data_IF_650401489049
#
_entry.id   IF_650401489049
#
_cell.length_a   1.000
_cell.length_b   1.000
_cell.length_c   1.000
_cell.angle_alpha   90.00
_cell.angle_beta   90.00
_cell.angle_gamma   90.00
#
_symmetry.space_group_name_H-M   'P 1'
#
loop_
_entity.id
_entity.type
_entity.pdbx_description
1 polymer ?
#
# COMPACT_ATOMS: atom_id res chain seq x y z
N UNK A 1 -16.17 12.55 16.21
CA UNK A 1 -15.30 13.19 16.06
C UNK A 1 -14.66 13.16 14.76
N UNK A 2 -14.07 12.91 14.01
CA UNK A 2 -13.78 12.75 12.57
C UNK A 2 -15.05 13.71 11.55
N UNK A 3 -16.23 13.00 11.69
CA UNK A 3 -17.09 13.19 10.21
C UNK A 3 -17.73 14.87 11.35
N UNK A 4 -18.22 15.48 12.64
CA UNK A 4 -18.32 16.56 12.89
C UNK A 4 -16.89 17.50 12.20
N UNK A 5 -15.31 17.00 12.35
CA UNK A 5 -14.32 17.76 11.68
C UNK A 5 -14.56 17.77 10.17
N UNK A 6 -14.73 17.02 9.55
CA UNK A 6 -15.16 17.23 8.25
C UNK A 6 -16.34 18.17 7.43
N UNK A 7 -17.65 18.14 8.24
CA UNK A 7 -18.70 18.88 8.84
C UNK A 7 -18.18 20.12 9.02
N UNK A 8 -17.25 20.58 9.39
CA UNK A 8 -17.00 21.76 10.20
C UNK A 8 -16.07 22.29 9.08
N UNK A 9 -15.39 21.91 8.74
CA UNK A 9 -13.97 22.31 7.21
C UNK A 9 -15.35 22.48 5.80
N UNK A 10 -16.15 21.96 5.83
CA UNK A 10 -16.39 21.93 4.23
C UNK A 10 -17.91 22.93 4.38
N UNK A 11 -18.00 23.55 5.23
CA UNK A 11 -19.28 24.46 6.06
C UNK A 11 -18.51 25.76 6.03
N UNK A 12 -17.09 25.52 6.39
CA UNK A 12 -16.61 26.78 6.10
C UNK A 12 -16.29 26.97 4.95
N UNK A 13 -16.30 26.20 4.13
CA UNK A 13 -15.75 26.69 1.96
C UNK A 13 -14.30 25.75 2.44
N UNK A 14 -13.95 25.43 3.50
CA UNK A 14 -12.63 24.55 3.42
C UNK A 14 -12.25 23.53 2.81
N UNK A 15 -11.29 22.99 2.58
CA UNK A 15 -10.84 21.84 2.12
C UNK A 15 -10.16 21.02 3.09
N UNK A 16 -10.51 19.73 3.26
CA UNK A 16 -10.01 18.69 4.28
C UNK A 16 -9.26 17.56 3.81
N UNK A 17 -7.87 17.29 4.36
CA UNK A 17 -7.19 15.84 4.62
C UNK A 17 -7.22 15.00 5.52
N UNK A 18 -8.41 14.00 5.14
CA UNK A 18 -8.31 13.24 6.15
C UNK A 18 -7.23 12.30 5.87
N UNK A 19 -6.37 12.55 7.15
CA UNK A 19 -5.20 11.36 6.83
C UNK A 19 -5.30 10.27 8.05
N UNK A 20 -6.06 9.81 8.51
CA UNK A 20 -6.23 8.66 9.68
C UNK A 20 -5.76 7.46 9.19
N UNK A 21 -5.03 6.91 10.75
CA UNK A 21 -4.36 5.28 9.51
C UNK A 21 -5.86 4.32 9.23
N UNK A 22 -5.01 3.76 8.46
CA UNK A 22 -6.21 3.00 7.59
C UNK A 22 -6.92 1.70 8.66
N UNK A 23 -7.96 1.66 8.16
CA UNK A 23 -8.73 0.77 9.39
C UNK A 23 -9.85 1.44 10.07
N UNK A 24 -9.35 2.39 10.33
CA UNK A 24 -10.05 4.13 11.17
C UNK A 24 -11.69 4.31 10.34
N UNK A 25 -11.95 3.62 9.38
CA UNK A 25 -13.62 4.11 8.91
C UNK A 25 -13.56 5.17 8.13
N UNK A 26 -12.17 6.00 6.96
CA UNK A 26 -12.08 7.05 6.19
C UNK A 26 -13.66 6.76 5.48
N UNK A 27 -13.97 5.96 5.11
CA UNK A 27 -14.44 6.08 4.01
C UNK A 27 -16.09 5.97 4.49
N UNK A 28 -16.58 5.27 6.08
CA UNK A 28 -17.68 5.65 6.13
C UNK A 28 -17.76 6.68 6.99
N UNK A 29 -16.75 7.42 7.39
CA UNK A 29 -17.20 9.31 7.41
C UNK A 29 -16.77 10.08 6.63
N UNK A 30 -16.43 9.86 5.61
CA UNK A 30 -16.89 10.38 4.05
C UNK A 30 -18.30 10.17 3.76
N UNK A 31 -18.66 8.79 4.05
CA UNK A 31 -20.33 8.52 3.32
C UNK A 31 -20.90 9.57 4.34
N UNK A 32 -20.89 9.62 5.65
CA UNK A 32 -21.73 10.67 6.30
C UNK A 32 -21.60 11.76 6.34
N UNK A 33 -20.48 12.30 5.62
CA UNK A 33 -19.93 13.94 5.48
C UNK A 33 -21.00 14.23 3.86
N UNK A 34 -21.12 12.83 2.76
CA UNK A 34 -21.66 13.14 1.95
C UNK A 34 -23.12 13.20 1.88
N UNK A 35 -23.44 12.17 2.97
CA UNK A 35 -24.79 11.83 3.48
C UNK A 35 -25.63 13.16 3.58
N UNK A 36 -24.78 13.89 4.79
CA UNK A 36 -25.17 15.21 5.34
C UNK A 36 -25.59 16.38 4.74
N UNK A 37 -25.42 16.32 3.31
CA UNK A 37 -25.48 17.71 2.52
C UNK A 37 -26.71 17.89 1.57
N UNK A 38 -27.20 19.08 1.35
CA UNK A 38 -28.16 19.22 0.64
C UNK A 38 -29.26 19.11 -0.27
N UNK A 39 -28.31 18.21 -1.08
CA UNK A 39 -28.67 17.79 -2.30
C UNK A 39 -28.87 18.96 -3.43
N UNK A 40 -28.13 19.56 -3.19
CA UNK A 40 -28.97 20.76 -4.60
C UNK A 40 -28.07 20.36 -5.50
N UNK A 41 -26.69 20.28 -5.75
CA UNK A 41 -25.91 19.12 -6.52
C UNK A 41 -25.00 17.97 -6.37
N UNK A 42 -24.86 17.50 -7.13
CA UNK A 42 -24.16 15.93 -7.32
C UNK A 42 -22.64 15.90 -6.79
N UNK A 43 -22.50 15.20 -6.24
CA UNK A 43 -21.20 14.86 -5.41
C UNK A 43 -20.10 14.15 -6.48
N UNK A 44 -18.70 13.97 -6.07
CA UNK A 44 -18.14 13.36 -6.72
C UNK A 44 -16.99 12.65 -5.90
N UNK A 45 -16.78 11.33 -6.26
CA UNK A 45 -15.81 10.19 -5.08
C UNK A 45 -14.74 9.79 -6.43
N UNK A 46 -13.79 10.02 -6.35
CA UNK A 46 -12.32 9.73 -7.43
C UNK A 46 -11.83 8.82 -6.24
N UNK A 47 -11.55 7.58 -6.81
CA UNK A 47 -10.96 6.21 -6.12
C UNK A 47 -9.96 5.63 -7.32
N UNK A 48 -8.95 4.72 -6.23
CA UNK A 48 -8.27 3.85 -7.23
C UNK A 48 -9.82 2.62 -7.95
N UNK A 49 -9.43 2.01 -9.57
CA UNK A 49 -10.34 1.24 -10.08
C UNK A 49 -10.84 0.13 -9.13
N UNK A 50 -9.96 -0.34 -8.38
CA UNK A 50 -10.10 -1.71 -7.51
C UNK A 50 -11.51 -1.64 -6.40
N UNK A 51 -11.49 -0.26 -5.85
CA UNK A 51 -12.35 0.31 -4.82
C UNK A 51 -13.42 0.61 -4.95
N UNK A 52 -13.86 0.90 -6.66
CA UNK A 52 -14.85 1.56 -7.27
C UNK A 52 -16.36 0.75 -6.56
N UNK A 53 -16.28 -0.21 -6.62
CA UNK A 53 -17.14 -1.32 -5.99
C UNK A 53 -17.48 -1.55 -4.67
N UNK A 54 -16.14 -1.24 -3.66
CA UNK A 54 -16.18 -1.00 -2.57
C UNK A 54 -17.09 -0.10 -1.95
N UNK A 55 -17.06 1.12 -2.31
CA UNK A 55 -17.49 2.26 -2.33
C UNK A 55 -19.10 2.13 -2.81
N UNK A 56 -19.29 1.43 -3.95
CA UNK A 56 -21.09 0.88 -3.84
C UNK A 56 -21.46 0.36 -3.13
N UNK A 57 -21.03 -0.26 -2.66
CA UNK A 57 -21.83 -1.54 -1.52
C UNK A 57 -21.45 -0.82 -0.53
N UNK A 58 -20.72 0.04 0.21
CA UNK A 58 -20.82 0.84 1.14
C UNK A 58 -21.78 1.93 1.46
N UNK A 59 -21.60 3.02 0.41
CA UNK A 59 -22.75 3.91 0.32
C UNK A 59 -24.56 3.08 0.10
N UNK A 60 -24.36 1.68 -0.59
CA UNK A 60 -25.77 0.80 -0.60
C UNK A 60 -26.05 0.32 0.83
N UNK A 61 -25.01 0.02 1.58
CA UNK A 61 -24.70 -0.31 3.42
C UNK A 61 -25.41 0.80 4.10
N UNK A 62 -24.70 2.31 4.00
CA UNK A 62 -25.11 2.80 5.16
C UNK A 62 -25.83 4.26 4.82
N UNK A 63 -26.05 4.47 3.56
CA UNK A 63 -26.61 5.21 2.80
C UNK A 63 -27.50 4.71 1.78
N UNK A 64 -28.68 4.14 2.26
CA UNK A 64 -29.36 3.68 1.06
C UNK A 64 -30.51 4.74 0.15
N UNK A 65 -30.74 5.63 0.87
CA UNK A 65 -31.58 7.01 0.41
C UNK A 65 -30.56 7.63 -1.01
N UNK A 66 -29.00 7.45 -0.99
CA UNK A 66 -28.58 8.49 -1.82
C UNK A 66 -28.39 7.33 -3.40
N UNK A 67 -28.74 8.10 -4.05
CA UNK A 67 -28.63 7.76 -5.77
C UNK A 67 -27.48 7.66 -5.86
N UNK A 68 -26.79 6.37 -6.37
CA UNK A 68 -25.68 6.55 -6.57
C UNK A 68 -25.24 5.72 -7.82
N UNK A 69 -24.26 6.94 -8.68
CA UNK A 69 -24.04 6.85 -9.88
C UNK A 69 -22.74 6.65 -10.21
N UNK A 70 -22.45 5.36 -10.92
CA UNK A 70 -21.36 4.33 -11.24
C UNK A 70 -20.76 4.82 -13.12
N UNK A 71 -19.74 6.04 -12.62
CA UNK A 71 -18.78 6.18 -13.78
C UNK A 71 -17.62 5.81 -13.84
N UNK A 72 -18.26 4.54 -14.74
CA UNK A 72 -17.00 3.56 -14.66
C UNK A 72 -17.78 2.30 -15.44
N UNK A 73 -16.57 1.64 -16.77
CA UNK A 73 -17.38 0.41 -17.58
C UNK A 73 -17.78 1.15 -18.74
N UNK A 74 -18.50 0.25 -19.71
CA UNK A 74 -18.58 0.43 -20.83
C UNK A 74 -20.50 1.49 -21.04
N UNK A 75 -21.53 1.54 -19.99
CA UNK A 75 -22.76 2.61 -20.10
C UNK A 75 -22.66 3.84 -19.31
N UNK A 76 -21.13 4.33 -18.75
CA UNK A 76 -20.93 5.17 -18.06
C UNK A 76 -21.80 6.64 -19.20
N UNK A 77 -22.05 7.57 -17.82
CA UNK A 77 -22.56 8.76 -18.36
C UNK A 77 -21.55 9.46 -18.62
N UNK A 78 -22.48 10.03 -19.90
CA UNK A 78 -21.64 10.93 -20.89
C UNK A 78 -21.42 12.39 -21.36
N UNK A 79 -22.71 12.93 -20.53
CA UNK A 79 -22.81 13.71 -20.55
C UNK A 79 -23.33 14.57 -19.23
N UNK A 80 -23.27 15.86 -18.92
CA UNK A 80 -23.15 16.34 -17.30
C UNK A 80 -24.88 16.18 -17.05
N UNK A 81 -25.73 16.37 -17.56
CA UNK A 81 -26.93 16.23 -17.41
C UNK A 81 -27.74 14.80 -16.65
N UNK A 82 -26.50 14.15 -17.10
CA UNK A 82 -27.07 12.25 -16.35
C UNK A 82 -26.49 12.71 -15.21
N UNK A 83 -25.84 13.74 -14.38
CA UNK A 83 -25.12 13.71 -13.36
C UNK A 83 -26.08 14.44 -12.22
N UNK A 84 -27.20 13.64 -11.52
CA UNK A 84 -28.05 14.32 -11.57
C UNK A 84 -28.05 14.64 -9.53
N UNK A 85 -28.68 15.94 -9.27
CA UNK A 85 -28.51 16.76 -7.96
C UNK A 85 -29.02 15.57 -6.48
N UNK A 86 -27.80 15.94 -5.72
CA UNK A 86 -27.86 14.76 -4.97
C UNK A 86 -27.11 13.59 -4.85
N UNK A 87 -26.43 13.01 -6.13
CA UNK A 87 -26.63 11.84 -6.63
C UNK A 87 -24.98 12.06 -6.04
N UNK A 88 -24.27 10.81 -5.21
CA UNK A 88 -23.09 10.70 -5.41
C UNK A 88 -22.73 9.46 -6.78
N UNK A 89 -21.50 10.13 -7.84
CA UNK A 89 -20.74 10.14 -9.15
C UNK A 89 -19.28 9.18 -8.13
N UNK A 90 -18.97 7.63 -8.22
CA UNK A 90 -18.29 6.95 -7.89
C UNK A 90 -17.19 6.75 -9.66
N UNK A 91 -16.20 7.18 -9.09
CA UNK A 91 -15.31 7.32 -10.98
C UNK A 91 -13.80 6.78 -10.19
N UNK A 92 -12.80 6.33 -11.24
CA UNK A 92 -11.70 6.16 -11.24
C UNK A 92 -10.72 7.19 -11.24
N UNK A 93 -9.48 7.66 -11.05
CA UNK A 93 -8.62 8.24 -11.30
C UNK A 93 -7.97 7.95 -13.08
N UNK A 94 -8.43 6.57 -13.42
CA UNK A 94 -8.16 6.52 -14.68
C UNK A 94 -9.27 7.14 -15.92
N UNK A 95 -10.36 7.46 -15.27
CA UNK A 95 -11.24 8.15 -15.90
C UNK A 95 -11.37 9.52 -15.70
N UNK A 96 -10.89 10.09 -14.38
CA UNK A 96 -10.67 11.53 -14.12
C UNK A 96 -9.92 11.94 -15.38
N UNK A 97 -8.83 11.24 -15.69
CA UNK A 97 -7.96 11.78 -16.86
C UNK A 97 -8.11 12.03 -18.20
N UNK A 98 -9.23 10.59 -18.48
CA UNK A 98 -9.75 10.76 -19.54
C UNK A 98 -11.07 11.32 -19.57
N UNK A 99 -12.26 11.62 -19.00
CA UNK A 99 -13.42 11.89 -19.31
C UNK A 99 -13.62 13.62 -18.77
N UNK A 100 -12.16 14.30 -18.42
CA UNK A 100 -11.79 15.77 -17.60
C UNK A 100 -12.58 16.37 -18.33
N UNK A 101 -13.11 16.78 -19.00
CA UNK A 101 -13.75 17.86 -19.65
C UNK A 101 -15.49 17.67 -18.86
N UNK A 102 -15.90 16.52 -19.18
CA UNK A 102 -16.84 16.35 -18.36
C UNK A 102 -17.23 16.61 -17.05
N UNK A 103 -15.91 16.29 -16.80
CA UNK A 103 -15.90 16.53 -14.96
C UNK A 103 -16.12 17.56 -14.58
N UNK A 104 -14.95 18.44 -15.28
CA UNK A 104 -15.08 19.64 -15.13
C UNK A 104 -16.16 20.63 -15.68
N UNK A 105 -16.30 20.53 -16.28
CA UNK A 105 -18.13 20.73 -16.33
C UNK A 105 -19.05 20.57 -15.67
N UNK A 106 -19.12 20.18 -14.52
CA UNK A 106 -19.96 19.48 -13.99
C UNK A 106 -19.47 20.65 -12.61
N UNK A 107 -20.60 21.34 -12.08
CA UNK A 107 -20.73 21.90 -10.54
C UNK A 107 -20.67 21.21 -9.23
N UNK A 108 -19.64 20.40 -8.91
CA UNK A 108 -19.98 19.70 -7.74
C UNK A 108 -20.40 20.65 -6.60
N UNK A 109 -20.71 19.48 -5.62
CA UNK A 109 -21.41 20.14 -3.77
C UNK A 109 -19.44 19.72 -3.51
N UNK A 110 -19.32 18.15 -3.55
CA UNK A 110 -18.02 17.85 -2.63
C UNK A 110 -17.53 16.70 -3.39
N UNK A 111 -15.85 16.99 -3.57
CA UNK A 111 -14.76 16.02 -4.29
C UNK A 111 -14.75 15.75 -3.56
N UNK A 112 -14.77 13.87 -3.85
CA UNK A 112 -13.42 13.36 -3.08
C UNK A 112 -12.31 12.82 -3.34
N UNK A 113 -11.33 12.39 -3.18
CA UNK A 113 -10.16 11.94 -3.54
C UNK A 113 -9.91 10.58 -2.56
N UNK A 114 -10.18 9.25 -2.60
CA UNK A 114 -9.60 8.29 -2.08
C UNK A 114 -8.16 8.00 -2.54
N UNK A 115 -7.52 7.54 -1.85
CA UNK A 115 -6.12 7.58 -1.77
C UNK A 115 -5.33 8.39 -2.42
N UNK A 116 -5.72 9.38 -1.68
CA UNK A 116 -5.16 11.01 -2.88
C UNK A 116 -3.57 10.80 -3.35
N UNK A 117 -2.48 10.34 -2.29
CA UNK A 117 -1.45 9.81 -3.00
C UNK A 117 -1.52 10.13 -4.53
N UNK A 118 -2.58 9.32 -5.08
CA UNK A 118 -2.24 8.97 -6.66
C UNK A 118 -2.37 10.20 -7.64
N UNK A 119 -2.62 11.85 -6.30
CA UNK A 119 -1.97 13.00 -7.20
C UNK A 119 -0.91 13.40 -6.79
N UNK A 120 0.12 12.59 -6.12
CA UNK A 120 1.34 13.08 -5.55
C UNK A 120 2.28 13.76 -6.42
N UNK A 121 2.22 13.43 -7.53
CA UNK A 121 2.75 14.27 -8.79
C UNK A 121 2.41 14.99 -9.26
N UNK A 122 2.26 16.87 -9.05
CA UNK A 122 1.82 17.56 -9.12
C UNK A 122 1.66 18.24 -10.61
N UNK A 123 2.82 16.90 -11.52
CA UNK A 123 3.25 18.25 -12.94
C UNK A 123 1.92 16.86 -13.57
N UNK A 124 1.70 15.79 -13.26
CA UNK A 124 1.21 14.70 -13.79
C UNK A 124 -0.28 15.08 -14.32
N UNK A 125 -0.93 14.37 -15.49
CA UNK A 125 -2.02 14.90 -16.02
C UNK A 125 -3.12 14.76 -14.66
N UNK A 126 -3.26 13.48 -14.24
CA UNK A 126 -4.12 13.34 -13.20
C UNK A 126 -4.67 14.49 -11.56
N UNK A 127 -3.28 14.69 -11.15
CA UNK A 127 -3.32 15.52 -10.38
C UNK A 127 -3.55 17.48 -10.92
N UNK A 128 -3.43 17.66 -12.28
CA UNK A 128 -3.49 18.98 -12.85
C UNK A 128 -4.99 18.66 -13.38
N UNK A 129 -5.80 17.64 -13.46
CA UNK A 129 -7.59 17.37 -13.57
C UNK A 129 -7.86 17.56 -12.71
N UNK A 130 -7.08 16.66 -11.35
CA UNK A 130 -8.26 17.46 -10.06
C UNK A 130 -8.15 18.40 -9.70
N UNK A 131 -7.34 19.21 -10.08
CA UNK A 131 -7.45 20.79 -9.56
C UNK A 131 -8.31 21.77 -10.32
N UNK A 132 -8.78 21.53 -11.66
CA UNK A 132 -9.68 21.95 -12.65
C UNK A 132 -11.05 21.48 -12.36
N UNK A 133 -11.37 20.23 -11.42
CA UNK A 133 -12.86 20.34 -11.21
C UNK A 133 -13.66 21.36 -9.88
N UNK A 134 -14.48 21.89 -10.35
CA UNK A 134 -15.11 22.70 -9.56
C UNK A 134 -15.38 22.64 -8.72
N UNK A 135 -15.38 23.01 -7.28
CA UNK A 135 -16.59 22.39 -6.09
C UNK A 135 -17.08 23.02 -5.22
N UNK A 136 -17.70 22.92 -4.24
CA UNK A 136 -18.08 24.32 -3.13
C UNK A 136 -16.82 23.22 -1.69
N UNK A 137 -17.00 22.23 -1.95
CA UNK A 137 -15.63 21.56 -0.63
C UNK A 137 -14.91 20.67 -1.40
N UNK A 138 -13.60 19.72 -1.08
CA UNK A 138 -12.50 19.37 -1.36
C UNK A 138 -12.27 18.75 -0.12
N UNK A 139 -11.88 17.25 -0.47
CA UNK A 139 -11.61 16.58 1.02
C UNK A 139 -11.01 15.62 0.02
N UNK A 140 -9.57 15.23 0.95
CA UNK A 140 -8.66 14.07 0.73
C UNK A 140 -8.46 13.39 1.74
N UNK A 141 -8.58 11.67 1.09
CA UNK A 141 -8.49 10.58 2.47
C UNK A 141 -6.96 10.15 1.86
N UNK A 142 -6.46 9.65 3.22
CA UNK A 142 -4.96 8.88 2.87
C UNK A 142 -4.79 8.30 3.77
N UNK A 143 -3.98 7.11 3.99
CA UNK A 143 -3.31 6.17 5.10
C UNK A 143 -2.02 6.67 5.29
N UNK A 144 -1.48 7.58 4.17
CA UNK A 144 0.01 7.59 4.22
C UNK A 144 0.57 9.08 4.02
N UNK A 145 -0.29 10.16 4.70
CA UNK A 145 -0.15 11.63 3.84
C UNK A 145 1.29 11.95 3.85
N UNK A 146 2.34 11.67 4.03
CA UNK A 146 3.41 12.32 3.37
C UNK A 146 4.57 10.90 3.64
N UNK A 147 4.52 9.79 2.46
CA UNK A 147 4.78 8.81 2.29
C UNK A 147 6.62 8.93 1.76
N UNK A 148 6.84 9.69 1.09
CA UNK A 148 8.60 10.16 0.43
C UNK A 148 8.63 11.67 0.37
N UNK A 149 7.62 12.73 -0.25
CA UNK A 149 8.58 14.25 -0.33
C UNK A 149 7.34 14.83 -0.08
N UNK A 150 7.58 16.44 0.44
CA UNK A 150 6.93 17.20 0.96
C UNK A 150 6.38 17.87 -0.29
N UNK A 151 6.62 17.62 -1.73
CA UNK A 151 5.85 17.84 -2.92
C UNK A 151 4.27 17.05 -3.26
N UNK A 152 4.95 15.91 -2.45
CA UNK A 152 3.33 15.02 -2.32
C UNK A 152 2.13 15.60 -1.64
N UNK A 153 2.68 16.12 0.30
CA UNK A 153 1.92 17.21 0.32
C UNK A 153 1.64 18.36 -0.55
N UNK A 154 2.30 18.69 -0.73
CA UNK A 154 2.20 20.21 -1.75
C UNK A 154 1.17 19.81 -2.60
N UNK A 155 0.84 19.14 -3.13
CA UNK A 155 0.25 18.56 -4.38
C UNK A 155 -1.51 18.41 -4.08
N UNK A 156 -1.24 17.69 -2.72
CA UNK A 156 -2.65 17.08 -1.77
C UNK A 156 -2.96 18.39 -1.31
N UNK A 157 -2.33 19.48 -0.45
CA UNK A 157 -2.88 20.69 0.18
C UNK A 157 -3.83 21.60 -1.04
N UNK A 158 -2.76 21.61 -2.32
CA UNK A 158 -3.11 22.70 -3.47
C UNK A 158 -4.58 21.95 -3.98
N UNK A 159 -4.55 20.91 -4.15
CA UNK A 159 -5.89 19.93 -4.19
C UNK A 159 -7.23 20.38 -3.46
N UNK A 160 -6.86 20.33 -2.07
CA UNK A 160 -7.58 20.69 -0.98
C UNK A 160 -7.80 22.04 -0.76
N UNK A 161 -7.06 22.92 -0.81
CA UNK A 161 -7.22 24.52 -0.14
C UNK A 161 -6.34 24.84 -1.02
N UNK A 162 -6.39 25.13 -2.55
CA UNK A 162 -5.51 25.79 -3.71
C UNK A 162 -4.98 27.17 -3.39
N UNK A 163 -3.79 27.38 -3.32
CA UNK A 163 -2.68 29.17 -3.09
C UNK A 163 -2.34 28.57 -1.59
N UNK A 164 -2.85 27.94 -0.83
CA UNK A 164 -2.63 27.69 0.79
C UNK A 164 -1.12 28.16 1.21
N UNK A 165 -0.38 26.96 0.09
CA UNK A 165 1.29 26.94 0.54
C UNK A 165 2.01 27.67 -0.91
N UNK A 166 1.01 28.50 -1.52
CA UNK A 166 1.53 29.40 -2.58
C UNK A 166 2.38 28.36 -3.99
N UNK A 167 2.41 28.84 -4.80
CA UNK A 167 3.39 28.37 -5.90
C UNK A 167 4.55 27.41 -5.58
N UNK A 168 4.37 26.03 -6.51
CA UNK A 168 5.23 25.05 -6.42
C UNK A 168 6.65 25.48 -5.93
N UNK A 169 7.71 26.40 -6.86
CA UNK A 169 8.42 27.13 -6.73
C UNK A 169 8.71 27.52 -5.79
N UNK A 170 8.01 28.28 -5.15
CA UNK A 170 8.17 29.18 -3.45
C UNK A 170 8.35 27.95 -2.76
N UNK A 171 7.21 27.23 -2.88
CA UNK A 171 7.05 26.11 -2.10
C UNK A 171 8.58 25.43 -1.45
N UNK A 172 9.15 24.86 -2.67
CA UNK A 172 10.15 23.82 -2.66
C UNK A 172 11.56 24.49 -2.44
N UNK A 173 11.69 26.14 -2.58
CA UNK A 173 12.71 26.88 -2.02
C UNK A 173 12.47 26.91 -0.54
N UNK A 174 11.28 27.54 -0.17
CA UNK A 174 10.78 27.60 1.58
C UNK A 174 10.96 26.30 2.46
N UNK A 175 10.38 24.94 1.79
CA UNK A 175 9.78 24.46 3.10
C UNK A 175 10.57 22.86 2.00
N UNK A 176 10.60 22.49 0.73
CA UNK A 176 10.73 21.36 0.45
C UNK A 176 12.40 21.16 0.29
N UNK A 177 13.42 22.18 0.22
CA UNK A 177 14.64 22.21 -0.07
C UNK A 177 14.99 22.07 1.72
N UNK A 178 14.97 23.39 2.32
CA UNK A 178 15.58 23.15 3.74
C UNK A 178 15.48 21.42 4.33
N UNK A 179 13.84 21.27 4.44
CA UNK A 179 13.47 19.95 5.34
C UNK A 179 14.24 19.10 4.32
N UNK A 180 14.08 19.11 3.42
CA UNK A 180 14.80 17.88 2.84
C UNK A 180 16.29 17.30 2.90
N UNK A 181 16.81 18.25 2.52
CA UNK A 181 18.29 18.22 2.39
C UNK A 181 19.01 18.87 3.33
N UNK A 182 18.35 20.09 4.33
CA UNK A 182 19.49 20.37 5.37
C UNK A 182 18.63 20.24 6.74
N UNK A 183 17.61 19.68 6.53
CA UNK A 183 17.15 19.10 8.14
C UNK A 183 16.71 20.23 8.61
N UNK A 184 16.39 21.24 8.26
CA UNK A 184 15.75 22.75 8.98
C UNK A 184 14.41 22.03 9.82
N UNK A 185 14.33 22.31 11.12
CA UNK A 185 13.42 21.89 11.74
C UNK A 185 12.48 23.15 12.04
N UNK A 186 13.15 24.38 11.73
CA UNK A 186 12.21 25.38 11.86
C UNK A 186 11.42 25.85 10.84
N UNK A 187 11.86 25.19 9.66
CA UNK A 187 11.12 25.75 7.93
C UNK A 187 10.17 24.19 8.46
N UNK A 188 10.53 22.88 8.53
CA UNK A 188 9.49 21.89 9.47
C UNK A 188 8.21 22.18 10.63
N UNK A 189 8.93 23.54 11.29
CA UNK A 189 7.49 23.60 12.35
C UNK A 189 6.56 24.07 11.79
N UNK A 190 7.07 25.13 11.02
CA UNK A 190 6.26 26.21 9.85
C UNK A 190 5.32 25.79 9.24
N UNK A 191 5.41 24.76 8.60
CA UNK A 191 4.86 24.12 7.50
C UNK A 191 3.61 23.54 8.40
N UNK A 192 4.42 22.54 9.13
CA UNK A 192 3.05 21.95 10.27
C UNK A 192 2.19 22.98 10.88
N UNK A 193 2.33 24.00 10.98
CA UNK A 193 1.78 24.92 11.72
C UNK A 193 0.72 25.66 10.69
N UNK A 194 0.94 25.87 9.76
CA UNK A 194 0.45 26.22 8.33
C UNK A 194 -0.57 24.65 8.02
N UNK A 195 -0.46 23.30 7.77
CA UNK A 195 -1.10 22.22 7.28
C UNK A 195 -2.33 21.91 8.48
N UNK A 196 -1.60 21.90 10.02
CA UNK A 196 -2.28 21.48 11.33
C UNK A 196 -3.49 21.75 10.92
N UNK A 197 -4.54 22.94 10.63
CA UNK A 197 -5.47 23.08 10.86
C UNK A 197 -6.53 22.06 9.55
N UNK A 198 -5.95 21.80 8.38
CA UNK A 198 -6.53 21.36 7.35
C UNK A 198 -6.61 19.73 7.16
N UNK A 199 -5.56 19.16 8.31
CA UNK A 199 -5.34 17.87 8.20
C UNK A 199 -6.06 16.91 9.79
N UNK A 200 -6.60 16.13 9.74
CA UNK A 200 -6.75 14.93 10.63
C UNK A 200 -5.85 13.61 10.74
N UNK A 201 -5.16 14.08 11.80
CA UNK A 201 -4.34 11.77 11.56
C UNK A 201 -4.40 11.46 13.08
N UNK A 202 -5.62 10.64 12.98
CA UNK A 202 -5.46 10.12 14.21
C UNK A 202 -4.64 8.54 13.80
N UNK A 203 -3.54 7.94 14.88
CA UNK A 203 -3.57 6.66 14.96
C UNK A 203 -4.09 5.83 15.80
N UNK A 204 -4.15 4.34 15.25
CA UNK A 204 -5.12 3.41 15.91
C UNK A 204 -4.49 3.08 17.87
N UNK A 205 -3.11 3.50 17.90
CA UNK A 205 -2.84 3.65 19.12
C UNK A 205 -2.95 4.93 20.02
N UNK A 206 -3.67 6.24 19.67
CA UNK A 206 -3.80 7.34 19.96
C UNK A 206 -4.90 6.58 21.37
N UNK A 207 -5.05 7.11 22.17
CA UNK A 207 -5.71 7.31 22.97
C UNK A 207 -7.71 7.03 22.72
N UNK A 208 -7.89 6.49 23.06
CA UNK A 208 -9.93 7.26 22.85
C UNK A 208 -9.94 6.59 21.14
N UNK A 209 -9.65 6.15 20.52
CA UNK A 209 -9.08 6.62 19.08
C UNK A 209 -10.01 4.68 18.46
N UNK A 210 -9.02 3.60 19.02
CA UNK A 210 -9.49 2.37 18.95
C UNK A 210 -9.67 1.52 19.67
N UNK A 211 -10.23 1.78 20.68
CA UNK A 211 -10.07 0.86 22.14
C UNK A 211 -10.58 -0.22 21.96
N UNK A 212 -11.75 -0.53 21.14
CA UNK A 212 -12.23 -2.09 20.84
C UNK A 212 -11.58 -2.74 19.65
N UNK A 213 -10.47 -2.17 19.36
CA UNK A 213 -9.47 -3.08 18.22
C UNK A 213 -8.73 -4.06 19.36
N UNK A 214 -8.67 -5.32 19.14
CA UNK A 214 -7.75 -6.60 20.01
C UNK A 214 -6.12 -6.13 19.42
N UNK A 215 -5.56 -6.64 20.02
CA UNK A 215 -3.96 -6.94 19.87
C UNK A 215 -3.65 -7.17 18.93
N UNK A 216 -2.25 -5.86 18.09
CA UNK A 216 -1.68 -6.71 17.00
C UNK A 216 -0.36 -6.89 17.47
N UNK A 217 0.49 -8.24 17.25
CA UNK A 217 1.26 -8.73 17.63
C UNK A 217 1.95 -9.14 16.10
N UNK A 218 3.46 -8.27 16.27
CA UNK A 218 4.11 -8.71 14.81
C UNK A 218 5.49 -9.63 15.42
N UNK A 219 6.06 -10.49 14.73
CA UNK A 219 7.12 -11.37 14.71
C UNK A 219 8.32 -11.31 13.60
N UNK A 220 9.35 -10.84 13.59
CA UNK A 220 10.50 -11.38 12.47
C UNK A 220 10.52 -13.12 12.27
N UNK A 221 10.36 -13.74 11.52
CA UNK A 221 10.60 -14.99 11.38
C UNK A 221 11.60 -15.24 10.62
N UNK A 222 12.78 -15.91 11.13
CA UNK A 222 14.39 -15.97 10.79
C UNK A 222 14.33 -17.04 9.76
N UNK A 223 14.88 -17.05 8.72
CA UNK A 223 14.82 -18.43 7.56
C UNK A 223 16.28 -18.81 7.15
N UNK A 224 16.45 -19.67 7.37
CA UNK A 224 17.99 -19.53 6.98
C UNK A 224 17.58 -20.53 5.01
N UNK A 225 19.14 -19.72 4.30
CA UNK A 225 19.12 -20.21 3.08
C UNK A 225 19.77 -21.72 3.15
N UNK A 226 18.78 -22.90 2.57
CA UNK A 226 19.40 -23.66 1.76
C UNK A 226 21.25 -23.98 0.85
N UNK A 227 21.92 -24.67 0.40
CA UNK A 227 22.90 -24.98 0.13
C UNK A 227 22.91 -24.12 -1.41
N UNK A 228 21.57 -24.63 -1.98
CA UNK A 228 21.12 -24.14 -3.52
C UNK A 228 20.63 -22.41 -3.11
N UNK A 229 20.16 -22.32 -2.92
CA UNK A 229 20.41 -20.51 -2.55
C UNK A 229 21.09 -20.06 -1.98
N UNK A 230 22.13 -20.29 -1.22
CA UNK A 230 23.48 -19.74 -1.15
C UNK A 230 24.35 -19.41 -1.94
N UNK A 231 24.59 -20.39 -3.25
CA UNK A 231 25.17 -21.29 -4.47
C UNK A 231 24.47 -19.97 -5.28
N UNK A 232 23.75 -20.14 -5.67
CA UNK A 232 22.69 -19.16 -6.41
C UNK A 232 22.61 -17.59 -6.31
N UNK A 233 23.06 -17.31 -4.65
CA UNK A 233 22.70 -15.85 -4.45
C UNK A 233 24.27 -15.44 -4.79
N UNK A 234 25.38 -15.86 -4.40
CA UNK A 234 26.83 -15.61 -4.85
C UNK A 234 26.87 -15.70 -6.08
N UNK A 235 26.91 -16.96 -6.72
CA UNK A 235 26.68 -16.79 -8.32
C UNK A 235 25.71 -15.18 -9.27
N UNK A 236 25.07 -15.19 -8.72
CA UNK A 236 24.19 -13.89 -9.08
C UNK A 236 24.92 -12.56 -8.53
N UNK A 237 25.56 -12.82 -7.29
CA UNK A 237 26.08 -11.29 -6.77
C UNK A 237 27.07 -11.51 -7.68
N UNK A 238 28.29 -12.46 -7.87
CA UNK A 238 28.76 -12.17 -8.95
C UNK A 238 28.91 -11.80 -10.19
N UNK A 239 28.36 -12.67 -11.02
CA UNK A 239 27.43 -12.35 -12.44
C UNK A 239 27.08 -10.59 -12.45
N UNK A 240 26.76 -9.63 -11.21
CA UNK A 240 25.90 -9.02 -11.62
C UNK A 240 26.72 -7.27 -11.17
N UNK A 241 27.71 -7.74 -10.05
CA UNK A 241 28.50 -6.41 -9.65
C UNK A 241 29.98 -6.94 -9.83
N UNK A 242 30.21 -8.11 -10.58
CA UNK A 242 31.54 -8.67 -11.16
C UNK A 242 32.54 -9.09 -9.94
N UNK A 243 33.51 -9.56 -10.11
CA UNK A 243 34.33 -10.52 -8.92
C UNK A 243 35.00 -9.21 -8.33
N UNK A 244 34.75 -9.68 -6.64
CA UNK A 244 35.29 -8.88 -5.77
C UNK A 244 37.03 -8.43 -6.06
N UNK A 245 37.82 -9.34 -6.47
CA UNK A 245 39.22 -9.19 -7.02
C UNK A 245 39.69 -8.16 -7.87
N UNK A 246 39.10 -7.84 -8.88
CA UNK A 246 39.64 -7.17 -9.89
C UNK A 246 39.12 -5.70 -9.77
N UNK A 247 38.51 -5.17 -8.42
CA UNK A 247 38.18 -3.51 -8.50
C UNK A 247 37.93 -2.88 -9.75
N UNK A 248 37.65 -3.30 -11.01
CA UNK A 248 36.57 -2.60 -11.69
C UNK A 248 35.22 -3.03 -12.02
N UNK A 249 34.86 -2.39 -11.33
CA UNK A 249 33.33 -2.72 -11.13
C UNK A 249 32.45 -1.52 -11.34
N UNK A 250 32.08 -1.20 -13.49
CA UNK A 250 31.69 0.34 -13.59
C UNK A 250 30.37 -0.12 -14.08
N UNK A 251 29.25 -0.15 -12.73
CA UNK A 251 27.81 -0.24 -13.05
C UNK A 251 27.18 0.67 -13.59
N UNK A 252 28.28 1.29 -14.59
CA UNK A 252 27.83 2.69 -15.56
C UNK A 252 26.88 3.48 -14.46
N UNK A 253 26.67 4.84 -14.89
CA UNK A 253 26.02 5.80 -14.25
C UNK A 253 24.66 5.61 -14.60
N UNK A 254 23.70 6.89 -14.00
CA UNK A 254 22.29 7.50 -14.51
C UNK A 254 21.23 6.09 -14.41
N UNK A 255 20.71 6.29 -15.82
CA UNK A 255 19.62 4.91 -16.07
C UNK A 255 20.42 3.69 -16.01
N UNK A 256 21.24 3.26 -16.37
CA UNK A 256 21.31 2.19 -16.66
C UNK A 256 22.09 1.66 -15.25
N UNK A 257 22.67 2.19 -14.30
CA UNK A 257 23.29 2.04 -13.24
C UNK A 257 21.91 1.63 -12.41
N UNK A 258 20.97 2.06 -12.22
CA UNK A 258 19.68 1.91 -11.47
C UNK A 258 18.95 0.77 -12.12
N UNK A 259 19.14 0.19 -13.46
CA UNK A 259 18.30 -0.38 -14.18
C UNK A 259 19.13 -1.49 -13.65
N UNK A 260 20.55 -1.73 -13.48
CA UNK A 260 21.29 -3.08 -13.41
C UNK A 260 20.83 -3.44 -11.31
N UNK A 261 21.04 -2.41 -10.61
CA UNK A 261 20.77 -2.39 -9.34
C UNK A 261 19.24 -2.94 -8.85
N UNK A 262 18.35 -2.21 -9.72
CA UNK A 262 17.12 -3.01 -9.55
C UNK A 262 17.11 -4.44 -10.33
N UNK A 263 17.73 -4.87 -10.99
CA UNK A 263 17.54 -5.75 -10.96
C UNK A 263 18.30 -6.91 -10.69
N UNK A 264 19.06 -6.79 -9.79
CA UNK A 264 20.62 -7.59 -8.62
C UNK A 264 19.53 -7.94 -7.57
N UNK A 265 18.75 -6.53 -7.11
CA UNK A 265 18.07 -6.94 -5.76
C UNK A 265 16.49 -7.29 -6.18
N UNK A 266 16.19 -7.42 -7.36
CA UNK A 266 15.03 -8.09 -7.54
C UNK A 266 15.54 -9.61 -7.75
N UNK A 267 16.52 -10.07 -8.47
CA UNK A 267 16.82 -11.11 -8.21
C UNK A 267 17.20 -12.09 -6.96
N UNK A 268 17.93 -11.51 -6.53
CA UNK A 268 18.65 -12.07 -5.08
C UNK A 268 17.52 -12.40 -3.97
N UNK A 269 16.11 -10.68 -4.16
CA UNK A 269 14.65 -11.37 -3.34
C UNK A 269 14.04 -12.60 -4.01
N UNK A 270 14.20 -13.06 -5.01
CA UNK A 270 13.45 -14.14 -6.02
C UNK A 270 14.63 -15.51 -5.31
N UNK A 271 15.27 -14.84 -5.23
CA UNK A 271 16.39 -16.50 -4.52
C UNK A 271 16.17 -16.57 -3.13
N UNK A 272 15.97 -15.79 -2.31
CA UNK A 272 15.10 -15.68 -0.73
C UNK A 272 14.14 -16.40 -0.83
N UNK A 273 13.59 -16.13 -1.57
CA UNK A 273 11.58 -16.95 -1.70
C UNK A 273 12.20 -18.11 -2.07
N UNK A 274 12.45 -18.79 -3.43
CA UNK A 274 12.49 -19.80 -3.85
C UNK A 274 13.23 -20.31 -5.02
N UNK A 275 14.55 -20.96 -5.41
CA UNK A 275 15.21 -20.71 -6.49
C UNK A 275 14.01 -21.30 -7.93
N UNK A 276 12.94 -21.79 -7.55
CA UNK A 276 12.64 -22.20 -8.66
C UNK A 276 11.36 -21.32 -9.30
N UNK A 277 11.55 -20.09 -8.33
CA UNK A 277 10.96 -18.24 -8.83
C UNK A 277 11.93 -17.61 -9.45
N UNK A 278 13.16 -17.57 -9.31
CA UNK A 278 14.02 -17.20 -9.95
C UNK A 278 14.40 -17.94 -11.45
N UNK A 279 15.15 -19.13 -11.31
CA UNK A 279 15.38 -19.61 -12.60
C UNK A 279 13.74 -19.95 -13.46
N UNK A 280 12.80 -20.23 -13.24
CA UNK A 280 11.22 -20.32 -13.67
C UNK A 280 11.20 -21.96 -14.20
N UNK A 281 12.07 -22.64 -13.27
CA UNK A 281 11.44 -24.06 -13.33
C UNK A 281 10.70 -24.43 -12.84
N UNK A 282 10.15 -25.68 -13.73
CA UNK A 282 8.95 -26.56 -12.83
C UNK A 282 9.52 -27.74 -12.09
N UNK A 283 9.08 -27.84 -11.10
CA UNK A 283 9.82 -29.22 -10.35
C UNK A 283 9.25 -29.50 -9.12
N UNK A 284 9.65 -30.06 -8.39
CA UNK A 284 9.70 -30.36 -6.51
C UNK A 284 9.99 -29.06 -5.82
N UNK A 285 9.23 -28.67 -4.90
CA UNK A 285 9.65 -27.26 -4.51
C UNK A 285 10.30 -27.76 -2.74
N UNK A 286 9.84 -28.61 -2.09
CA UNK A 286 10.20 -28.90 -1.30
C UNK A 286 11.85 -29.17 -0.77
N UNK A 287 12.01 -28.79 0.50
CA UNK A 287 13.59 -28.78 0.91
C UNK A 287 15.11 -27.59 0.01
N UNK A 288 13.83 -26.97 -0.93
CA UNK A 288 15.01 -25.70 -1.90
C UNK A 288 14.72 -24.76 -1.39
N UNK A 289 13.89 -23.96 0.01
CA UNK A 289 13.93 -23.14 0.28
C UNK A 289 13.48 -22.80 1.75
N UNK A 290 14.47 -21.99 2.61
CA UNK A 290 13.94 -22.14 4.31
C UNK A 290 13.09 -21.16 4.31
N UNK A 291 12.44 -20.08 3.84
CA UNK A 291 11.10 -19.39 3.86
C UNK A 291 9.99 -20.28 3.27
N UNK A 292 9.75 -21.17 2.45
CA UNK A 292 9.10 -21.85 2.31
C UNK A 292 8.64 -23.06 3.11
N UNK A 293 10.16 -23.87 4.00
CA UNK A 293 10.16 -24.83 5.18
C UNK A 293 9.20 -23.89 6.41
N UNK A 294 10.00 -22.58 6.57
CA UNK A 294 8.79 -21.68 7.65
C UNK A 294 7.38 -21.57 7.45
N UNK A 295 7.71 -21.46 6.29
CA UNK A 295 6.11 -20.39 5.97
C UNK A 295 4.94 -21.94 6.30
N UNK A 296 5.80 -23.28 5.73
CA UNK A 296 4.38 -24.54 5.92
C UNK A 296 4.50 -24.76 6.82
N UNK A 297 5.53 -24.56 7.61
CA UNK A 297 5.64 -25.35 9.43
C UNK A 297 3.99 -23.90 10.16
N UNK A 298 4.53 -22.93 9.65
CA UNK A 298 3.26 -21.36 10.37
C UNK A 298 2.05 -22.08 10.52
N UNK A 299 2.02 -22.31 8.82
CA UNK A 299 0.28 -22.61 8.30
C UNK A 299 0.19 -23.95 8.69
N UNK A 300 0.65 -24.82 8.66
CA UNK A 300 0.18 -25.85 8.87
C UNK A 300 -0.28 -25.71 11.00
N UNK A 301 0.37 -25.11 11.96
CA UNK A 301 0.13 -25.12 12.70
C UNK A 301 -1.52 -23.94 13.15
N UNK A 302 -1.81 -22.82 12.22
CA UNK A 302 -2.72 -22.09 11.99
C UNK A 302 -4.10 -22.68 11.44
N UNK A 303 -3.48 -23.84 10.60
CA UNK A 303 -4.89 -24.39 9.60
C UNK A 303 -5.25 -25.70 10.96
N UNK A 304 -4.30 -25.81 11.78
CA UNK A 304 -4.36 -27.48 12.61
C UNK A 304 -5.43 -26.70 13.68
N UNK A 305 -4.86 -25.44 14.29
CA UNK A 305 -5.39 -24.60 15.43
C UNK A 305 -7.20 -24.00 14.80
N UNK A 306 -7.50 -24.04 13.74
CA UNK A 306 -8.61 -24.03 13.33
C UNK A 306 -8.73 -22.41 12.83
N UNK A 307 -7.76 -21.84 13.23
CA UNK A 307 -7.45 -20.17 12.60
C UNK A 307 -7.15 -20.01 11.08
N UNK A 308 -7.49 -19.05 10.63
CA UNK A 308 -7.50 -18.34 9.19
C UNK A 308 -6.02 -17.27 9.24
N UNK A 309 -5.67 -17.59 7.73
CA UNK A 309 -4.35 -16.79 7.81
C UNK A 309 -4.37 -16.16 6.60
N UNK A 310 -3.99 -14.67 5.86
CA UNK A 310 -3.99 -14.41 4.72
C UNK A 310 -1.82 -14.36 4.78
N UNK A 311 -1.52 -14.97 3.37
CA UNK A 311 -0.40 -14.43 2.85
C UNK A 311 -0.70 -13.59 1.96
N UNK A 312 0.61 -12.83 1.89
CA UNK A 312 1.11 -11.68 0.98
C UNK A 312 2.70 -11.96 0.46
N UNK A 313 2.41 -11.80 -0.65
CA UNK A 313 3.77 -12.04 -1.74
C UNK A 313 3.27 -10.82 -2.75
N UNK A 314 5.07 -10.43 -2.83
CA UNK A 314 4.60 -9.18 -3.94
C UNK A 314 4.94 -9.92 -5.61
N UNK A 315 4.76 -11.39 -5.84
CA UNK A 315 5.62 -11.98 -6.56
C UNK A 315 4.31 -12.69 -7.63
N UNK A 316 3.60 -12.83 -8.27
CA UNK A 316 2.74 -13.46 -8.89
C UNK A 316 2.94 -14.63 -8.97
N UNK A 317 3.99 -15.16 -9.42
CA UNK A 317 5.02 -16.64 -9.86
C UNK A 317 4.86 -17.31 -8.13
N UNK A 318 5.48 -16.63 -7.71
CA UNK A 318 5.88 -16.97 -5.86
C UNK A 318 4.38 -17.23 -5.35
N UNK A 319 3.28 -16.53 -5.90
CA UNK A 319 1.82 -17.32 -5.65
C UNK A 319 1.13 -18.44 -5.90
N UNK A 320 2.04 -17.98 -6.95
CA UNK A 320 1.13 -19.80 -8.01
C UNK A 320 1.82 -21.01 -6.86
N UNK A 321 3.02 -20.99 -6.93
CA UNK A 321 3.96 -21.86 -6.20
C UNK A 321 3.52 -22.15 -4.75
N UNK A 322 3.32 -21.18 -4.23
CA UNK A 322 2.93 -21.00 -2.96
C UNK A 322 1.08 -21.89 -2.95
N UNK A 323 0.38 -21.67 -3.89
CA UNK A 323 -0.99 -21.97 -3.65
C UNK A 323 -0.88 -23.71 -4.23
N UNK A 324 -0.05 -23.97 -4.99
CA UNK A 324 -0.06 -25.46 -5.37
C UNK A 324 0.64 -26.39 -4.25
N UNK A 325 2.10 -25.87 -3.56
CA UNK A 325 2.95 -26.06 -2.88
C UNK A 325 1.79 -26.53 -1.72
N UNK A 326 1.45 -25.48 -0.66
CA UNK A 326 0.34 -25.37 0.34
C UNK A 326 -1.07 -25.97 0.09
N UNK A 327 -1.55 -26.05 -1.15
CA UNK A 327 -2.48 -27.24 -1.13
C UNK A 327 -2.37 -28.70 -0.98
N UNK A 328 -1.18 -29.12 -1.60
CA UNK A 328 -0.22 -30.67 -1.35
C UNK A 328 -0.25 -30.58 -0.36
N UNK A 329 0.69 -29.85 0.98
CA UNK A 329 1.83 -29.89 1.74
C UNK A 329 -0.03 -30.40 3.28
N UNK A 330 -0.74 -29.11 3.10
CA UNK A 330 -1.58 -28.98 4.09
C UNK A 330 -3.01 -29.88 3.80
N UNK A 331 -3.02 -30.64 2.55
CA UNK A 331 -4.37 -31.67 2.28
C UNK A 331 -5.00 -30.09 2.39
N UNK A 332 -5.28 -29.33 1.33
CA UNK A 332 -6.59 -28.33 1.05
C UNK A 332 -7.09 -28.69 0.12
N UNK A 333 -8.06 -28.90 -0.69
CA UNK A 333 -9.00 -29.05 -1.59
C UNK A 333 -8.45 -27.58 -2.58
N UNK A 334 -8.21 -25.98 -2.21
CA UNK A 334 -7.71 -25.01 -2.97
C UNK A 334 -7.27 -24.54 -2.02
N UNK A 335 -6.24 -23.52 -2.17
CA UNK A 335 -5.32 -22.36 -1.65
C UNK A 335 -5.62 -21.28 -2.46
N UNK A 336 -6.56 -20.28 -2.47
CA UNK A 336 -7.36 -18.99 -3.03
C UNK A 336 -6.33 -18.08 -3.45
N UNK A 337 -6.11 -17.91 -4.78
CA UNK A 337 -4.84 -16.27 -5.02
C UNK A 337 -5.39 -15.61 -5.60
N UNK A 338 -5.53 -14.35 -4.39
CA UNK A 338 -6.06 -13.18 -5.22
C UNK A 338 -4.62 -12.41 -5.87
N UNK A 339 -4.98 -12.00 -7.01
CA UNK A 339 -3.72 -11.30 -7.83
C UNK A 339 -4.92 -10.32 -8.57
N UNK A 340 -3.80 -9.53 -9.45
CA UNK A 340 -4.77 -8.17 -10.59
C UNK A 340 -4.57 -8.66 -11.45
N UNK A 341 -4.36 -10.09 -12.38
CA UNK A 341 -5.36 -11.06 -13.30
C UNK A 341 -6.60 -11.28 -12.85
N UNK A 342 -7.06 -11.86 -11.70
CA UNK A 342 -8.32 -12.04 -11.21
C UNK A 342 -9.43 -11.07 -11.87
N UNK A 343 -10.47 -11.30 -12.32
CA UNK A 343 -11.53 -10.70 -12.39
C UNK A 343 -12.85 -10.28 -11.49
N UNK A 344 -13.07 -9.00 -11.83
CA UNK A 344 -13.86 -8.83 -10.41
C UNK A 344 -14.71 -9.47 -10.14
N UNK A 345 -15.46 -10.36 -10.79
CA UNK A 345 -16.79 -10.98 -10.16
C UNK A 345 -15.67 -12.52 -9.50
N UNK A 346 -14.72 -12.73 -10.03
CA UNK A 346 -14.31 -14.04 -9.39
C UNK A 346 -13.68 -13.70 -7.87
N UNK A 347 -12.97 -12.02 -8.11
CA UNK A 347 -12.11 -11.75 -6.97
C UNK A 347 -13.47 -11.38 -5.42
N UNK A 348 -14.57 -10.90 -6.04
CA UNK A 348 -16.22 -10.58 -5.32
C UNK A 348 -16.17 -11.78 -4.31
N UNK A 349 -16.38 -13.18 -5.61
CA UNK A 349 -16.39 -14.33 -4.74
C UNK A 349 -15.31 -15.07 -3.86
N UNK A 350 -14.09 -14.92 -4.07
CA UNK A 350 -13.19 -15.29 -3.54
C UNK A 350 -13.27 -14.40 -1.85
N UNK A 351 -13.26 -13.19 -1.72
CA UNK A 351 -13.30 -12.61 -0.94
C UNK A 351 -14.71 -12.40 0.33
N UNK A 352 -16.18 -12.40 0.12
CA UNK A 352 -16.77 -13.37 0.29
C UNK A 352 -16.94 -14.68 0.89
N UNK A 353 -16.45 -15.63 0.11
CA UNK A 353 -16.13 -17.14 0.27
C UNK A 353 -15.00 -17.06 1.40
N UNK A 354 -14.18 -16.25 1.80
CA UNK A 354 -13.49 -16.33 2.53
C UNK A 354 -13.82 -15.59 3.99
N UNK A 355 -14.47 -14.62 3.55
CA UNK A 355 -15.11 -14.14 4.59
C UNK A 355 -16.56 -14.84 5.29
N UNK A 356 -17.05 -15.06 4.63
CA UNK A 356 -18.46 -15.68 5.26
C UNK A 356 -19.15 -17.31 5.14
N UNK A 357 -18.38 -17.78 4.16
CA UNK A 357 -18.70 -19.29 4.41
C UNK A 357 -18.05 -20.06 5.34
N UNK A 358 -19.32 -20.59 6.17
CA UNK A 358 -18.91 -21.78 6.91
C UNK A 358 -17.77 -22.38 6.66
N UNK A 359 -17.71 -23.02 5.75
CA UNK A 359 -16.39 -23.77 5.30
C UNK A 359 -15.38 -23.01 4.49
N UNK A 360 -15.08 -21.66 4.97
CA UNK A 360 -14.51 -21.07 4.07
C UNK A 360 -13.24 -21.74 3.99
N UNK A 361 -12.25 -21.06 3.09
CA UNK A 361 -10.46 -21.50 3.05
C UNK A 361 -10.19 -21.21 3.83
N UNK A 362 -8.79 -21.87 4.57
CA UNK A 362 -8.14 -21.44 5.84
C UNK A 362 -7.44 -20.58 5.33
N UNK A 363 -6.97 -20.38 4.57
CA UNK A 363 -5.51 -19.75 4.02
C UNK A 363 -6.65 -18.95 2.98
N UNK A 364 -5.92 -17.68 2.59
CA UNK A 364 -6.23 -16.83 1.04
C UNK A 364 -4.90 -16.00 1.09
N UNK A 365 -4.14 -15.92 0.07
CA UNK A 365 -2.94 -15.90 -0.73
C UNK A 365 -3.47 -14.27 -1.40
N UNK A 366 -2.85 -13.20 -1.56
CA UNK A 366 -2.74 -12.06 -1.85
C UNK A 366 -1.59 -11.36 -2.45
N UNK A 367 -1.72 -11.05 -3.59
CA UNK A 367 -0.97 -10.32 -3.63
C UNK A 367 -0.36 -8.77 -3.53
N UNK A 368 0.66 -7.92 -3.20
CA UNK A 368 0.51 -6.89 -2.37
C UNK A 368 -0.10 -6.15 -3.26
N UNK A 369 0.26 -6.34 -4.32
CA UNK A 369 -0.75 -4.59 -5.49
C UNK A 369 -2.17 -5.00 -5.78
N UNK A 370 -2.24 -6.19 -5.41
CA UNK A 370 -4.10 -6.78 -6.02
C UNK A 370 -4.92 -6.44 -4.25
N UNK A 371 -3.89 -6.21 -3.31
CA UNK A 371 -4.52 -6.54 -1.60
C UNK A 371 -4.48 -4.79 -1.27
N UNK A 372 -3.92 -3.73 -2.02
CA UNK A 372 -3.92 -2.50 -1.66
C UNK A 372 -4.93 -2.30 -2.17
N UNK A 373 -6.42 -2.45 -2.26
CA UNK A 373 -7.56 -2.44 -2.67
C UNK A 373 -9.10 -2.53 -1.50
N UNK A 374 -9.23 -1.78 -0.63
CA UNK A 374 -10.45 -1.77 0.02
C UNK A 374 -10.56 -3.00 0.85
N UNK A 375 -9.73 -3.95 1.07
CA UNK A 375 -10.69 -5.34 1.36
C UNK A 375 -10.90 -5.68 2.74
N UNK A 376 -11.57 -5.85 3.20
CA UNK A 376 -11.83 -6.28 4.34
C UNK A 376 -12.15 -7.82 5.09
N UNK A 377 -11.17 -8.31 5.48
CA UNK A 377 -10.36 -9.90 5.89
C UNK A 377 -10.64 -10.44 7.24
N UNK A 378 -11.36 -9.39 8.07
CA UNK A 378 -11.35 -9.22 9.35
C UNK A 378 -11.49 -11.01 9.98
N UNK A 379 -11.98 -11.74 9.13
CA UNK A 379 -12.12 -13.18 9.54
C UNK A 379 -10.77 -13.91 9.76
N UNK A 380 -9.77 -13.01 8.92
CA UNK A 380 -8.17 -13.44 9.51
C UNK A 380 -7.65 -13.08 10.49
N UNK A 381 -6.72 -14.20 11.27
CA UNK A 381 -6.16 -13.74 12.61
C UNK A 381 -4.37 -13.78 12.61
N UNK A 382 -4.48 -14.41 11.28
CA UNK A 382 -2.72 -14.51 10.91
C UNK A 382 -2.87 -13.79 9.97
N UNK A 383 -1.51 -12.55 9.87
CA UNK A 383 -1.15 -12.15 8.25
C UNK A 383 0.38 -12.66 8.28
N UNK A 384 0.58 -13.44 7.08
CA UNK A 384 2.03 -13.58 6.54
C UNK A 384 3.04 -13.32 5.84
N UNK A 385 3.20 -12.27 5.67
CA UNK A 385 4.47 -11.28 4.58
C UNK A 385 5.45 -12.71 4.01
N UNK A 386 5.26 -13.39 3.00
CA UNK A 386 6.00 -14.20 2.96
C UNK A 386 7.34 -13.74 2.04
N UNK A 387 7.12 -12.37 0.90
CA UNK A 387 8.61 -11.30 1.05
C UNK A 387 8.07 -10.37 1.53
N UNK A 388 9.32 -9.03 2.06
CA UNK A 388 9.33 -8.08 2.72
C UNK A 388 8.98 -6.82 1.36
N UNK A 389 8.52 -5.82 1.56
CA UNK A 389 7.97 -5.03 0.67
C UNK A 389 8.91 -3.78 1.45
N UNK A 390 9.94 -3.40 0.79
CA UNK A 390 10.89 -2.20 1.10
C UNK A 390 10.27 -0.65 1.48
N UNK A 391 8.73 -0.84 1.52
CA UNK A 391 8.08 0.37 1.83
C UNK A 391 7.30 -0.47 3.26
N UNK A 392 7.43 -0.17 4.66
CA UNK A 392 6.64 -0.34 5.11
C UNK A 392 5.18 -0.02 5.30
N UNK A 393 5.36 0.93 4.99
CA UNK A 393 3.52 1.66 4.59
C UNK A 393 2.70 0.79 3.94
N UNK A 394 3.19 -0.10 2.76
CA UNK A 394 2.95 -1.14 1.71
C UNK A 394 2.45 -2.10 2.74
N UNK A 395 3.05 -2.95 3.53
CA UNK A 395 3.01 -3.67 4.16
C UNK A 395 2.03 -3.67 5.71
N UNK A 396 1.72 -2.71 6.44
CA UNK A 396 0.75 -1.93 6.96
C UNK A 396 -0.54 -2.36 6.45
N UNK A 397 -0.44 -1.81 5.24
CA UNK A 397 -1.32 -1.24 3.85
C UNK A 397 -2.07 -2.70 3.83
N UNK A 398 -1.59 -3.55 3.55
CA UNK A 398 -1.53 -5.34 3.68
C UNK A 398 -2.32 -5.76 5.06
N UNK A 399 -1.55 -5.96 6.27
CA UNK A 399 -1.77 -5.99 7.43
C UNK A 399 -2.96 -5.17 8.43
N UNK A 400 -3.31 -4.21 7.40
CA UNK A 400 -4.99 -3.79 7.82
C UNK A 400 -6.49 -3.88 7.10
N UNK A 401 -5.90 -4.93 5.97
CA UNK A 401 -7.14 -5.71 6.06
C UNK A 401 -8.46 -6.94 6.70
N UNK A 402 -6.89 -7.39 7.73
CA UNK A 402 -7.29 -8.11 8.78
C UNK A 402 -7.07 -7.22 9.71
N UNK A 403 -6.67 -6.11 10.42
CA UNK A 403 -6.12 -5.57 11.41
C UNK A 403 -6.68 -4.05 11.37
N UNK A 404 -8.53 -4.00 11.16
CA UNK A 404 -9.42 -2.88 11.21
C UNK A 404 -10.67 -3.20 12.35
N UNK A 405 -11.50 -1.99 12.37
CA UNK A 405 -11.96 -1.90 12.98
C UNK A 405 -13.28 -2.79 12.48
N UNK A 406 -13.92 -3.86 13.36
CA UNK A 406 -14.76 -5.15 13.11
C UNK A 406 -14.17 -5.91 13.34
N UNK A 407 -13.01 -6.14 13.78
CA UNK A 407 -11.84 -7.61 14.16
C UNK A 407 -11.88 -7.36 15.64
N UNK A 408 -12.04 -8.16 15.98
CA UNK A 408 -12.65 -9.30 17.80
C UNK A 408 -11.50 -10.34 18.34
N UNK A 409 -10.68 -10.60 17.60
CA UNK A 409 -9.60 -11.48 17.81
C UNK A 409 -8.30 -10.50 17.68
N UNK A 410 -7.15 -10.83 18.36
CA UNK A 410 -5.92 -10.89 18.49
C UNK A 410 -5.01 -10.94 16.71
N UNK A 411 -4.58 -10.19 15.69
CA UNK A 411 -4.03 -10.24 15.11
C UNK A 411 -2.67 -10.14 15.08
N UNK A 412 -2.21 -11.86 14.73
CA UNK A 412 -0.64 -12.36 14.38
C UNK A 412 0.20 -11.90 12.77
N UNK A 413 1.31 -10.98 12.71
CA UNK A 413 1.47 -10.97 11.96
C UNK A 413 3.12 -11.62 12.21
N UNK A 414 3.13 -12.34 10.96
CA UNK A 414 4.72 -12.89 10.81
C UNK A 414 5.06 -12.72 8.99
N UNK A 415 6.17 -11.87 9.10
CA UNK A 415 6.97 -11.43 8.15
C UNK A 415 8.55 -12.47 8.59
N UNK A 416 8.73 -12.91 7.28
CA UNK A 416 9.45 -14.00 7.21
C UNK A 416 10.73 -13.22 6.62
N UNK A 417 11.83 -13.38 7.25
CA UNK A 417 13.37 -13.27 6.61
C UNK A 417 14.38 -13.56 6.60
N UNK A 418 15.51 -13.66 5.21
CA UNK A 418 16.08 -14.67 5.22
C UNK A 418 17.88 -14.40 5.48
N UNK A 419 18.05 -14.68 6.69
CA UNK A 419 18.96 -14.28 7.86
C UNK A 419 20.34 -14.32 6.81
N UNK A 420 21.14 -13.46 7.34
CA UNK A 420 22.69 -13.60 6.37
C UNK A 420 22.53 -12.56 4.96
N UNK A 421 20.95 -12.27 4.61
CA UNK A 421 21.15 -11.57 3.56
C UNK A 421 20.85 -10.08 2.91
N UNK A 422 20.12 -9.49 2.18
CA UNK A 422 19.89 -8.03 2.17
C UNK A 422 18.61 -8.03 2.62
N UNK A 423 18.01 -9.08 2.80
CA UNK A 423 16.40 -9.12 3.39
C UNK A 423 16.96 -8.56 4.90
N UNK A 424 17.59 -9.43 5.64
CA UNK A 424 18.09 -8.74 6.83
C UNK A 424 17.97 -7.48 7.13
N UNK A 425 19.49 -7.07 5.95
CA UNK A 425 19.97 -5.56 6.47
C UNK A 425 19.38 -4.86 5.93
N UNK A 426 18.59 -4.79 4.94
CA UNK A 426 17.15 -3.61 4.95
C UNK A 426 15.88 -4.06 5.89
N UNK A 427 15.92 -4.76 6.59
CA UNK A 427 14.50 -4.89 7.72
C UNK A 427 16.05 -4.00 8.56
N UNK A 428 17.04 -4.38 9.21
CA UNK A 428 17.62 -3.45 10.16
C UNK A 428 17.39 -2.29 9.97
N UNK A 429 17.99 -1.79 8.50
CA UNK A 429 17.90 -0.45 8.20
C UNK A 429 16.44 0.53 8.33
N UNK A 430 15.40 -0.57 7.97
CA UNK A 430 13.79 0.03 8.10
C UNK A 430 13.51 0.20 9.53
N UNK A 431 14.26 -0.75 10.35
CA UNK A 431 13.41 -0.76 11.83
C UNK A 431 14.72 0.80 12.57
N UNK A 432 15.34 0.93 12.08
CA UNK A 432 16.42 2.37 12.33
C UNK A 432 15.82 3.05 12.28
N UNK A 433 15.30 3.49 11.01
CA UNK A 433 14.38 4.34 10.14
C UNK A 433 13.35 4.42 10.64
N UNK A 434 12.41 3.79 11.49
CA UNK A 434 11.07 3.84 12.27
C UNK A 434 11.71 4.34 13.26
N UNK A 435 12.91 4.52 13.87
CA UNK A 435 13.03 5.15 14.99
C UNK A 435 13.32 6.37 14.71
N UNK A 436 13.86 6.35 13.68
CA UNK A 436 13.94 8.22 13.42
C UNK A 436 12.84 8.74 12.37
N UNK A 437 11.92 7.77 11.75
CA UNK A 437 11.03 8.32 11.14
C UNK A 437 9.95 8.71 11.60
N UNK A 438 9.37 8.95 12.76
CA UNK A 438 8.93 10.25 13.49
C UNK A 438 9.26 11.26 13.02
N UNK A 439 10.03 11.41 12.65
CA UNK A 439 11.08 12.82 12.21
C UNK A 439 11.32 13.23 10.29
N UNK A 440 11.64 12.20 9.75
CA UNK A 440 11.89 12.05 8.09
C UNK A 440 11.03 10.93 7.56
N UNK A 441 10.37 11.16 7.04
CA UNK A 441 9.79 10.08 5.53
C UNK A 441 10.66 9.90 4.75
N UNK A 442 10.97 9.15 4.66
CA UNK A 442 12.22 8.28 3.22
C UNK A 442 11.52 7.86 1.99
N UNK A 443 11.83 7.98 1.16
CA UNK A 443 11.82 7.22 -0.41
C UNK A 443 11.71 5.99 -0.18
N UNK A 444 10.18 5.67 -1.26
CA UNK A 444 10.10 4.09 -1.43
C UNK A 444 12.04 3.33 -1.98
N UNK A 445 11.21 2.29 -2.83
CA UNK A 445 12.91 1.63 -3.37
C UNK A 445 13.97 2.41 -4.38
N UNK A 446 13.51 3.97 -4.27
CA UNK A 446 14.56 4.96 -5.13
C UNK A 446 15.58 4.85 -4.37
N UNK A 447 15.69 4.66 -2.67
CA UNK A 447 17.10 5.28 -1.99
C UNK A 447 17.88 3.86 -2.22
N UNK A 448 17.49 2.52 -2.59
CA UNK A 448 18.88 1.70 -2.93
C UNK A 448 19.17 1.95 -4.23
N UNK A 449 18.85 2.25 -4.92
CA UNK A 449 19.35 2.45 -6.26
C UNK A 449 20.28 4.05 -6.52
N UNK A 450 20.42 4.78 -5.06
CA UNK A 450 21.52 5.75 -4.87
C UNK A 450 22.48 5.10 -3.62
N UNK A 451 22.37 4.17 -3.58
CA UNK A 451 23.97 4.11 -2.48
C UNK A 451 24.98 3.99 -3.52
N UNK A 452 26.08 4.16 -3.00
CA UNK A 452 27.24 3.40 -3.71
C UNK A 452 27.64 2.36 -3.73
N UNK A 453 28.43 2.32 -4.34
CA UNK A 453 29.30 0.80 -5.06
C UNK A 453 29.33 -0.36 -3.68
N UNK A 454 30.05 0.78 -3.07
CA UNK A 454 30.52 -0.16 -1.90
C UNK A 454 29.48 -0.46 -0.64
N UNK A 455 28.50 0.71 -0.45
CA UNK A 455 27.44 0.09 0.36
C UNK A 455 26.30 -0.83 -0.44
N UNK A 456 26.20 -0.50 -1.58
CA UNK A 456 25.59 -1.48 -2.51
C UNK A 456 26.02 -3.53 -2.10
N UNK A 457 27.92 -3.01 -2.41
CA UNK A 457 28.33 -4.68 -1.87
C UNK A 457 27.88 -4.91 -0.71
N UNK A 458 28.19 -3.94 0.41
CA UNK A 458 28.10 -4.48 1.62
C UNK A 458 26.26 -4.94 2.33
N UNK A 459 25.66 -4.30 1.16
CA UNK A 459 24.18 -4.51 1.75
C UNK A 459 23.76 -6.49 0.91
N UNK A 460 24.69 -6.47 0.21
CA UNK A 460 24.21 -7.71 -0.86
C UNK A 460 25.18 -8.94 -0.15
N UNK A 461 26.28 -8.77 0.34
CA UNK A 461 27.24 -9.49 0.67
C UNK A 461 26.27 -10.92 1.54
N UNK A 462 26.76 -12.37 1.59
CA UNK A 462 26.50 -13.01 2.74
C UNK A 462 27.19 -12.89 3.74
N UNK A 463 26.36 -13.05 4.92
CA UNK A 463 26.71 -13.55 6.12
C UNK A 463 27.91 -14.61 6.75
N UNK A 464 28.66 -14.42 7.24
CA UNK A 464 29.87 -15.49 7.14
C UNK A 464 29.17 -16.76 8.29
N UNK A 465 28.34 -16.34 8.74
CA UNK A 465 27.45 -17.48 9.50
C UNK A 465 26.36 -18.21 8.94
N UNK A 466 26.25 -17.70 7.24
CA UNK A 466 25.17 -18.36 6.61
C UNK A 466 25.84 -19.68 5.99
N UNK A 467 27.45 -19.62 6.02
CA UNK A 467 28.46 -20.77 5.27
C UNK A 467 28.41 -22.25 6.59
N UNK A 468 27.62 -22.37 7.53
CA UNK A 468 27.13 -23.55 8.14
C UNK A 468 26.01 -23.86 8.30
N UNK A 469 25.64 -24.14 6.56
CA UNK A 469 24.27 -25.10 6.58
C UNK A 469 24.76 -26.78 6.65
N UNK A 470 24.24 -27.45 7.60
CA UNK A 470 23.97 -28.61 7.69
C UNK A 470 23.33 -29.25 6.45
#
# INVERSE_FOLDING_TARGET
RGVAWLQTMTSLGLGALLADDMGLGKTLQTISLLAGRDGERPQLVVCPTSVVGNWERELARFAPYLPVIRHHGGGRPSSVEEFKPGAVVVTSYGLLRRDAELLAGTDWDVVVLDEAQQIKNQAAQTARNARRIPARARVALTGTPMENRLSELWSVMDFTNPGLLGPFSRFRERYAVPVERWRDDDAAARLRQIVAPFMLRRLKTDPGVAEDLPPKVETLESCTLTREQATLYQATVAALLGDTDSGDTDLGEGIERRGRVLKLLTALKQICNHPAQYLGEPGPLRGRSGKLARATELLAEIVASGERALVFTQYRAMGELLAGHLGAALRLPEVPFLHGGVDRGARERMVAAFQEAPDAPPLLLVSLKAGGTGLNLTRATHVLHYDRWWNPAVEDQATDRAYRIGQRRTVNVHKLVTAGTLEERISDLLEEKRALADSIVGSGETWLTELSDADLRSLVALSADSDEVS
#
